data_IF_019617298971
#
_entry.id   IF_019617298971
#
_cell.length_a   1.000
_cell.length_b   1.000
_cell.length_c   1.000
_cell.angle_alpha   90.00
_cell.angle_beta   90.00
_cell.angle_gamma   90.00
#
_symmetry.space_group_name_H-M   'P 1'
#
loop_
_entity.id
_entity.type
_entity.pdbx_description
1 polymer ?
#
# COMPACT_ATOMS: atom_id res chain seq x y z
N UNK A 1 1.23 -31.76 0.04
CA UNK A 1 -0.57 -31.12 0.23
C UNK A 1 -0.52 -30.50 1.47
N UNK A 2 -0.22 -28.95 1.92
CA UNK A 2 -0.64 -28.91 3.58
C UNK A 2 -1.90 -28.35 2.73
N UNK A 3 -3.03 -28.86 3.57
CA UNK A 3 -4.40 -28.54 3.62
C UNK A 3 -4.67 -26.61 3.66
N UNK A 4 -4.85 -26.28 2.84
CA UNK A 4 -4.95 -24.39 3.11
C UNK A 4 -5.74 -24.42 4.54
N UNK A 5 -5.64 -24.06 5.80
CA UNK A 5 -6.60 -23.78 6.77
C UNK A 5 -7.74 -23.44 6.90
N UNK A 6 -8.59 -23.83 6.89
CA UNK A 6 -9.99 -24.12 7.19
C UNK A 6 -10.39 -23.03 8.44
N UNK A 7 -9.55 -23.16 9.22
CA UNK A 7 -10.14 -22.25 10.50
C UNK A 7 -9.03 -20.61 10.43
N UNK A 8 -9.70 -19.44 10.35
CA UNK A 8 -9.44 -18.36 9.72
C UNK A 8 -10.12 -17.39 11.05
N UNK A 9 -9.72 -15.98 10.92
CA UNK A 9 -9.94 -14.94 11.41
C UNK A 9 -9.95 -14.16 10.25
N UNK A 10 -11.38 -13.29 9.37
CA UNK A 10 -12.13 -12.22 8.83
C UNK A 10 -12.13 -11.17 8.89
N UNK A 11 -11.81 -9.89 9.26
CA UNK A 11 -11.60 -8.87 9.55
C UNK A 11 -11.37 -7.47 8.53
N UNK A 12 -12.75 -6.73 8.50
CA UNK A 12 -12.18 -6.11 7.19
C UNK A 12 -13.59 -4.55 7.88
N UNK A 13 -13.00 -3.79 8.64
CA UNK A 13 -13.65 -2.67 8.98
C UNK A 13 -14.52 -1.70 8.11
N UNK A 14 -13.03 -1.54 7.31
CA UNK A 14 -13.74 -0.12 6.28
C UNK A 14 -14.79 -0.15 5.27
N UNK A 15 -15.53 0.79 5.52
CA UNK A 15 -17.36 1.10 4.65
C UNK A 15 -17.09 1.33 3.47
N UNK A 16 -16.24 1.07 2.34
CA UNK A 16 -15.88 0.84 1.23
C UNK A 16 -16.78 1.65 -0.19
N UNK A 17 -16.87 2.48 -0.73
CA UNK A 17 -17.70 3.01 -1.88
C UNK A 17 -17.13 3.21 -2.84
N UNK A 18 -17.15 2.64 -4.02
CA UNK A 18 -16.15 2.30 -5.30
C UNK A 18 -17.40 2.59 -6.13
N UNK A 19 -16.61 3.49 -7.12
CA UNK A 19 -17.03 3.92 -8.65
C UNK A 19 -16.71 5.42 -8.63
N UNK A 20 -17.32 5.78 -9.94
CA UNK A 20 -16.87 7.09 -10.54
C UNK A 20 -17.44 8.29 -10.31
N UNK A 21 -17.74 9.18 -8.93
CA UNK A 21 -18.61 10.22 -8.20
C UNK A 21 -19.26 9.64 -6.70
N UNK A 22 -18.50 8.43 -6.60
CA UNK A 22 -19.05 8.14 -5.58
C UNK A 22 -18.83 8.99 -4.08
N UNK A 23 -17.83 10.04 -3.93
CA UNK A 23 -17.35 11.11 -2.75
C UNK A 23 -19.09 11.83 -2.60
N UNK A 24 -19.90 12.31 -3.72
CA UNK A 24 -21.23 12.84 -3.80
C UNK A 24 -22.06 11.86 -3.59
N UNK A 25 -22.21 10.85 -3.99
CA UNK A 25 -23.08 9.98 -4.05
C UNK A 25 -23.61 9.44 -2.73
N UNK A 26 -22.18 9.48 -1.91
CA UNK A 26 -22.17 8.57 -0.34
C UNK A 26 -21.68 9.60 0.84
N UNK A 27 -21.79 11.19 0.40
CA UNK A 27 -20.97 11.81 1.23
C UNK A 27 -21.59 11.95 2.55
N UNK A 28 -22.83 12.05 2.85
CA UNK A 28 -23.66 11.96 4.04
C UNK A 28 -22.99 10.71 5.27
N UNK A 29 -22.33 10.01 4.87
CA UNK A 29 -22.06 8.99 5.43
C UNK A 29 -20.99 9.83 6.52
N UNK A 30 -20.32 11.18 6.18
CA UNK A 30 -19.22 11.69 6.67
C UNK A 30 -19.54 12.04 8.42
N UNK A 31 -21.36 12.89 8.25
CA UNK A 31 -22.01 13.58 8.96
C UNK A 31 -22.02 12.48 10.27
N UNK A 32 -21.41 11.51 10.30
CA UNK A 32 -21.55 10.46 11.48
C UNK A 32 -19.88 10.38 12.13
N UNK A 33 -19.47 11.28 11.50
CA UNK A 33 -17.43 11.22 11.78
C UNK A 33 -17.43 11.98 13.28
N UNK A 34 -18.69 13.48 13.05
CA UNK A 34 -18.09 14.90 13.81
C UNK A 34 -18.22 15.95 12.92
N UNK A 35 -17.89 17.05 13.04
CA UNK A 35 -18.35 18.56 12.85
C UNK A 35 -17.26 19.35 12.38
N UNK A 36 -16.06 18.78 12.79
CA UNK A 36 -14.87 19.21 12.14
C UNK A 36 -13.67 17.91 11.56
N UNK A 37 -13.22 18.36 10.54
CA UNK A 37 -12.52 17.85 9.79
C UNK A 37 -11.12 18.24 9.35
N UNK A 38 -10.20 17.47 9.58
CA UNK A 38 -9.03 17.66 8.90
C UNK A 38 -8.64 17.17 7.68
N UNK A 39 -8.48 17.52 6.61
CA UNK A 39 -8.33 17.20 5.12
C UNK A 39 -6.52 16.97 5.07
N UNK A 40 -6.58 15.83 4.45
CA UNK A 40 -4.65 15.91 4.34
C UNK A 40 -4.24 15.31 3.33
N UNK A 41 -3.55 16.26 2.78
CA UNK A 41 -2.66 15.95 1.59
C UNK A 41 -1.57 16.28 1.29
N UNK A 42 -0.62 15.49 0.21
CA UNK A 42 0.36 16.51 -1.01
C UNK A 42 0.12 17.69 -1.36
N UNK A 43 1.14 18.34 -2.01
CA UNK A 43 1.18 19.82 -1.92
C UNK A 43 0.71 19.89 -3.10
N UNK A 44 0.36 18.98 -4.37
CA UNK A 44 -0.44 19.71 -5.25
C UNK A 44 -0.83 18.67 -6.26
N UNK A 45 -0.76 17.08 -5.88
CA UNK A 45 -1.72 15.85 -6.54
C UNK A 45 -3.35 15.76 -6.43
N UNK A 46 -3.94 16.03 -5.12
CA UNK A 46 -4.87 16.18 -4.80
C UNK A 46 -5.88 17.47 -5.22
N UNK A 47 -5.01 18.18 -5.94
CA UNK A 47 -5.80 20.22 -5.76
C UNK A 47 -5.61 19.20 -7.74
N UNK A 48 -4.79 18.86 -8.34
CA UNK A 48 -4.99 19.02 -9.42
C UNK A 48 -5.72 17.74 -9.83
N UNK A 49 -6.00 16.45 -9.61
CA UNK A 49 -7.21 15.55 -10.16
C UNK A 49 -8.27 15.80 -9.91
N UNK A 50 -8.62 16.82 -8.82
CA UNK A 50 -10.12 17.32 -8.36
C UNK A 50 -10.65 16.59 -7.12
N UNK A 51 -9.81 15.59 -6.26
CA UNK A 51 -10.39 14.74 -4.95
C UNK A 51 -10.60 16.07 -4.39
N UNK A 52 -9.24 16.72 -3.95
CA UNK A 52 -9.24 17.67 -2.93
C UNK A 52 -10.68 18.60 -2.75
N UNK A 53 -10.83 18.74 -4.15
CA UNK A 53 -12.08 19.83 -4.94
C UNK A 53 -13.44 19.38 -4.32
N UNK A 54 -13.71 17.86 -4.61
CA UNK A 54 -14.95 17.29 -4.45
C UNK A 54 -14.98 16.83 -2.79
N UNK A 55 -13.91 17.05 -2.07
CA UNK A 55 -13.90 16.55 -0.70
C UNK A 55 -13.90 17.57 0.25
N UNK A 56 -13.71 18.80 -0.30
CA UNK A 56 -14.40 20.20 0.18
C UNK A 56 -15.68 20.44 0.36
N UNK A 57 -16.38 20.67 -1.59
CA UNK A 57 -17.37 20.81 -1.76
C UNK A 57 -18.55 19.97 -1.11
N UNK A 58 -18.15 18.63 -0.61
CA UNK A 58 -18.45 17.55 -0.15
C UNK A 58 -18.98 17.99 1.76
N UNK A 59 -17.51 18.43 2.06
CA UNK A 59 -17.69 18.59 3.37
C UNK A 59 -18.15 20.11 3.87
N UNK A 60 -18.42 21.43 2.61
CA UNK A 60 -19.10 22.17 3.02
C UNK A 60 -20.84 22.03 2.50
N UNK A 61 -21.30 21.35 1.90
CA UNK A 61 -22.40 20.99 1.89
C UNK A 61 -23.19 20.65 2.91
N UNK A 62 -22.35 19.57 3.57
CA UNK A 62 -23.13 19.04 5.06
C UNK A 62 -22.66 20.06 5.86
N UNK A 63 -22.17 21.23 5.74
CA UNK A 63 -22.15 21.78 7.29
C UNK A 63 -20.79 21.64 8.13
N UNK A 64 -20.30 20.44 7.53
CA UNK A 64 -18.79 20.23 8.30
C UNK A 64 -17.75 21.09 8.06
N UNK A 65 -17.58 21.66 9.28
CA UNK A 65 -16.10 22.61 9.37
C UNK A 65 -14.74 21.78 9.01
N UNK A 66 -13.73 22.16 8.50
CA UNK A 66 -12.35 22.16 7.65
C UNK A 66 -11.38 22.71 7.89
N UNK A 67 -9.76 22.43 8.20
CA UNK A 67 -8.46 22.96 7.53
C UNK A 67 -7.74 21.96 7.09
N UNK A 68 -6.95 22.89 6.64
CA UNK A 68 -6.59 21.63 4.89
C UNK A 68 -5.04 21.82 5.89
N UNK A 69 -4.37 20.59 5.91
CA UNK A 69 -2.85 20.23 6.01
C UNK A 69 -2.05 19.60 4.80
N UNK A 70 -1.53 20.55 3.91
CA UNK A 70 -1.10 19.73 2.80
C UNK A 70 0.49 19.57 2.69
N UNK A 71 0.75 19.27 3.19
CA UNK A 71 2.71 19.12 3.49
C UNK A 71 3.03 18.01 3.51
N UNK A 72 2.14 16.92 3.08
CA UNK A 72 2.73 15.56 3.24
C UNK A 72 3.59 15.01 1.94
N UNK A 73 4.88 14.82 2.24
CA UNK A 73 5.79 14.39 1.47
C UNK A 73 5.48 12.90 0.96
N UNK A 74 5.98 12.30 0.12
CA UNK A 74 6.25 10.85 -0.29
C UNK A 74 7.01 10.26 0.87
N UNK A 75 6.84 8.86 1.44
CA UNK A 75 7.05 8.86 2.52
C UNK A 75 7.10 9.45 3.91
N UNK A 76 5.39 9.86 4.51
CA UNK A 76 5.72 11.02 5.53
C UNK A 76 6.70 10.64 6.98
N UNK A 77 7.35 11.58 7.24
CA UNK A 77 8.19 11.48 8.65
C UNK A 77 7.42 11.62 9.20
N UNK A 78 8.02 10.97 10.80
CA UNK A 78 7.43 11.62 11.93
C UNK A 78 7.31 13.30 12.40
N UNK A 79 7.90 13.71 12.15
CA UNK A 79 8.03 15.34 12.69
C UNK A 79 6.90 16.04 11.17
N UNK A 80 6.68 15.48 10.52
CA UNK A 80 5.53 16.23 9.63
C UNK A 80 4.50 15.84 10.07
N UNK A 81 4.37 14.42 10.93
CA UNK A 81 3.01 13.94 11.13
C UNK A 81 2.67 14.02 12.53
N UNK A 82 4.10 14.92 13.54
CA UNK A 82 3.80 15.56 14.99
C UNK A 82 3.36 16.99 14.60
N UNK A 83 3.58 17.68 13.84
CA UNK A 83 3.44 18.86 13.06
C UNK A 83 1.46 19.09 13.13
N UNK A 84 1.11 18.11 12.17
CA UNK A 84 -0.21 17.79 11.89
C UNK A 84 -0.83 17.60 12.70
N UNK A 85 -0.62 16.82 14.07
CA UNK A 85 -1.17 16.51 15.35
C UNK A 85 -1.63 17.48 16.24
N UNK A 86 -0.44 18.12 16.48
CA UNK A 86 -0.54 19.52 17.32
C UNK A 86 -1.23 20.30 16.73
N UNK A 87 -1.46 20.98 15.54
CA UNK A 87 -2.34 21.73 14.85
C UNK A 87 -3.76 21.32 15.07
N UNK A 88 -4.10 19.76 14.64
CA UNK A 88 -5.55 18.93 14.79
C UNK A 88 -5.74 19.27 16.46
N UNK A 89 -5.16 18.95 17.18
CA UNK A 89 -5.82 19.19 18.84
C UNK A 89 -6.18 20.17 19.17
N UNK A 90 -5.51 21.37 18.56
CA UNK A 90 -5.24 22.99 18.75
C UNK A 90 -6.47 23.16 18.17
N UNK A 91 -7.15 23.20 16.77
CA UNK A 91 -8.22 23.47 16.54
C UNK A 91 -9.21 22.71 17.10
N UNK A 92 -9.20 21.60 17.49
CA UNK A 92 -10.17 20.69 17.58
C UNK A 92 -10.90 19.88 16.35
N UNK A 93 -10.26 18.79 15.77
CA UNK A 93 -10.50 18.21 14.82
C UNK A 93 -10.80 16.79 15.37
N UNK A 94 -11.83 16.59 14.89
CA UNK A 94 -13.24 15.36 15.47
C UNK A 94 -12.75 14.24 14.18
N UNK A 95 -12.13 14.32 13.32
CA UNK A 95 -12.13 13.60 12.23
C UNK A 95 -11.32 13.51 11.03
N UNK A 96 -10.63 12.84 10.23
CA UNK A 96 -9.29 13.15 9.15
C UNK A 96 -9.84 12.74 7.72
N UNK A 97 -9.53 13.42 7.19
CA UNK A 97 -9.47 12.97 5.21
C UNK A 97 -8.64 12.57 4.97
N UNK A 98 -7.68 11.62 4.42
CA UNK A 98 -6.44 11.63 3.78
C UNK A 98 -6.54 11.27 2.27
N UNK A 99 -6.34 12.15 1.26
CA UNK A 99 -6.42 12.30 -0.20
C UNK A 99 -5.22 12.06 -0.85
N UNK A 100 -4.82 11.06 -1.51
CA UNK A 100 -3.80 10.71 -2.37
C UNK A 100 -3.07 9.49 -2.57
N UNK A 101 -2.22 9.02 -2.79
CA UNK A 101 -1.41 7.78 -3.14
C UNK A 101 -1.60 7.23 -0.71
N UNK A 102 -0.60 5.97 -0.79
CA UNK A 102 -0.78 5.69 0.56
C UNK A 102 0.55 6.90 1.53
N UNK A 103 0.51 7.93 1.11
CA UNK A 103 1.49 8.72 2.06
C UNK A 103 0.24 9.39 2.96
N UNK A 104 -0.32 10.33 2.56
CA UNK A 104 -1.20 10.98 2.87
C UNK A 104 -2.30 9.95 3.64
N UNK A 105 -2.70 9.01 3.12
CA UNK A 105 -3.52 7.84 4.26
C UNK A 105 -3.00 7.97 5.39
N UNK A 106 -1.85 6.84 4.85
CA UNK A 106 -0.71 6.44 6.38
C UNK A 106 -0.33 7.94 6.80
N UNK A 107 -0.07 8.90 7.12
CA UNK A 107 -0.16 9.86 7.38
C UNK A 107 -1.39 10.51 8.27
N UNK A 108 -2.78 10.45 7.94
CA UNK A 108 -3.88 10.49 8.46
C UNK A 108 -4.03 9.85 9.59
N UNK A 109 -4.12 8.43 9.38
CA UNK A 109 -3.90 7.57 10.26
C UNK A 109 -3.05 7.39 11.62
N UNK A 110 -1.63 7.80 11.34
CA UNK A 110 -0.81 8.34 12.12
C UNK A 110 -1.27 10.00 13.23
N UNK A 111 -1.72 10.35 12.50
CA UNK A 111 -2.12 11.50 13.06
C UNK A 111 -3.30 11.47 13.53
N UNK A 112 -4.49 10.66 13.18
CA UNK A 112 -5.15 10.78 14.10
C UNK A 112 -4.92 10.10 15.29
N UNK A 113 -3.77 8.94 15.27
CA UNK A 113 -3.74 8.23 16.74
C UNK A 113 -3.09 9.19 17.56
N UNK A 114 -1.65 10.19 17.16
CA UNK A 114 -1.44 11.32 18.25
C UNK A 114 -2.96 12.50 18.34
N UNK A 115 -3.32 12.60 17.92
CA UNK A 115 -4.64 13.60 18.38
C UNK A 115 -5.25 13.09 18.76
N UNK A 116 -5.47 11.81 18.98
CA UNK A 116 -6.58 11.11 20.21
C UNK A 116 -5.54 10.90 21.25
N UNK A 117 -4.59 10.84 21.35
CA UNK A 117 -3.74 10.55 22.81
C UNK A 117 -2.32 11.87 22.90
N UNK A 118 -3.13 13.37 22.67
CA UNK A 118 -2.00 14.35 23.15
C UNK A 118 -1.25 14.58 24.21
N UNK A 119 -1.31 13.32 25.30
CA UNK A 119 -0.32 13.78 26.10
C UNK A 119 0.96 12.81 26.25
N UNK A 120 1.18 11.99 24.67
CA UNK A 120 1.65 11.07 24.40
C UNK A 120 2.68 10.76 23.98
N UNK A 121 2.48 12.16 22.98
CA UNK A 121 3.10 12.83 21.52
C UNK A 121 3.51 11.80 21.03
N UNK A 122 4.90 11.38 20.09
CA UNK A 122 4.99 10.33 19.19
C UNK A 122 5.06 9.02 20.01
N UNK A 123 5.21 8.68 21.33
CA UNK A 123 4.88 7.64 21.42
C UNK A 123 3.58 6.69 21.38
N UNK A 124 2.75 7.79 21.01
CA UNK A 124 1.34 6.99 21.28
C UNK A 124 1.52 6.21 19.76
N UNK A 125 2.10 6.64 18.83
CA UNK A 125 2.48 5.07 17.73
C UNK A 125 2.90 4.51 17.71
N UNK A 126 3.71 4.07 19.10
CA UNK A 126 4.05 2.87 19.17
C UNK A 126 3.58 1.73 20.64
N UNK A 127 2.59 2.23 20.75
CA UNK A 127 1.60 1.72 21.89
C UNK A 127 1.03 1.25 21.11
N UNK A 128 0.48 -0.44 21.30
CA UNK A 128 -0.34 -0.90 20.18
C UNK A 128 -2.00 -0.31 20.88
N UNK A 129 -1.70 0.15 22.01
CA UNK A 129 -2.95 0.35 22.88
C UNK A 129 -3.86 1.88 22.97
N UNK A 130 -2.92 2.39 21.95
CA UNK A 130 -3.67 4.13 21.59
C UNK A 130 -4.98 3.63 20.80
N UNK A 131 -5.77 4.69 20.82
CA UNK A 131 -7.25 5.46 20.06
C UNK A 131 -6.52 5.92 19.15
N UNK A 132 -7.46 6.05 18.31
CA UNK A 132 -7.44 6.70 17.20
C UNK A 132 -8.65 7.54 16.65
N UNK A 133 -8.71 8.72 15.93
CA UNK A 133 -9.73 9.47 15.83
C UNK A 133 -10.29 8.69 14.37
N UNK A 134 -11.36 9.13 13.61
CA UNK A 134 -12.06 8.34 12.79
C UNK A 134 -10.79 8.73 11.84
N UNK A 135 -10.95 8.24 10.78
CA UNK A 135 -10.23 8.08 9.41
C UNK A 135 -11.12 8.32 7.72
N UNK A 136 -11.11 8.91 7.42
CA UNK A 136 -11.67 8.60 5.95
C UNK A 136 -10.16 8.40 5.20
N UNK A 137 -10.38 8.12 3.71
CA UNK A 137 -9.23 7.80 2.70
C UNK A 137 -9.91 8.00 1.51
N UNK A 138 -9.17 8.41 0.70
CA UNK A 138 -9.49 8.88 -0.49
C UNK A 138 -8.00 8.48 -1.58
N UNK A 139 -8.10 7.13 -1.78
CA UNK A 139 -6.62 6.80 -3.02
C UNK A 139 -7.12 7.98 -4.01
N UNK A 140 -5.41 8.25 -4.48
CA UNK A 140 -5.47 8.34 -5.63
C UNK A 140 -4.87 7.98 -6.78
N UNK A 141 -4.55 6.97 -6.34
CA UNK A 141 -3.33 5.83 -7.00
C UNK A 141 -3.85 4.30 -6.89
N UNK A 142 -3.13 3.54 -7.57
CA UNK A 142 -3.54 2.24 -7.60
C UNK A 142 -2.78 1.57 -7.29
N UNK A 143 -2.24 1.20 -5.78
CA UNK A 143 -1.63 0.30 -5.52
C UNK A 143 -1.15 0.13 -3.83
N UNK A 144 -1.07 1.31 -3.21
CA UNK A 144 -1.11 0.36 -1.45
C UNK A 144 -1.87 0.16 -0.84
N UNK A 145 -3.38 0.26 -1.18
CA UNK A 145 -4.64 -0.60 -0.65
C UNK A 145 -4.32 -0.18 0.54
N UNK A 146 -3.72 1.49 0.69
CA UNK A 146 -3.66 1.51 2.17
C UNK A 146 -5.17 2.47 3.14
N UNK A 147 -6.17 2.55 1.69
CA UNK A 147 -7.82 2.41 2.00
C UNK A 147 -8.99 1.87 2.82
N UNK A 148 -8.23 0.37 2.47
CA UNK A 148 -8.32 -0.94 3.27
C UNK A 148 -8.04 -1.57 4.19
N UNK A 149 -6.67 -1.27 4.54
CA UNK A 149 -5.67 -1.99 5.68
C UNK A 149 -5.53 -0.85 6.57
N UNK A 150 -4.93 -1.89 7.69
CA UNK A 150 -4.59 -1.12 9.35
C UNK A 150 -3.47 -0.68 9.28
N UNK A 151 -2.45 -0.84 8.45
CA UNK A 151 -0.93 -0.13 8.35
C UNK A 151 -1.12 0.93 8.02
N UNK A 152 0.05 1.78 8.79
CA UNK A 152 0.84 3.13 8.61
C UNK A 152 2.02 3.30 8.63
N UNK A 153 2.54 3.82 7.10
CA UNK A 153 3.98 3.34 7.18
C UNK A 153 4.48 4.59 7.40
N UNK A 154 5.60 4.95 8.62
CA UNK A 154 6.28 6.13 8.22
C UNK A 154 7.80 6.04 8.17
N UNK A 155 8.13 7.45 8.44
CA UNK A 155 9.48 7.40 8.07
C UNK A 155 10.27 7.63 9.28
N UNK A 156 11.76 6.85 10.07
CA UNK A 156 12.05 7.33 11.43
C UNK A 156 13.87 7.70 10.49
N UNK A 157 13.65 9.40 9.97
CA UNK A 157 15.38 9.68 9.75
C UNK A 157 16.25 9.34 10.59
N UNK A 158 16.04 9.14 12.22
CA UNK A 158 17.25 9.08 13.21
C UNK A 158 17.39 7.68 13.11
N UNK A 159 16.24 6.35 12.57
CA UNK A 159 16.86 5.28 12.57
C UNK A 159 17.15 4.67 11.15
N UNK A 160 16.88 5.76 10.10
CA UNK A 160 17.17 5.42 8.55
C UNK A 160 16.19 4.13 8.30
N UNK A 161 14.97 4.27 8.52
CA UNK A 161 14.24 2.99 8.38
C UNK A 161 12.86 3.40 8.27
N UNK A 162 11.74 2.99 7.42
CA UNK A 162 10.50 2.95 7.45
C UNK A 162 10.00 1.92 8.76
N UNK A 163 8.97 2.17 9.49
CA UNK A 163 8.17 1.27 10.26
C UNK A 163 6.78 1.35 10.05
N UNK A 164 6.05 0.24 10.28
CA UNK A 164 4.63 0.40 10.84
C UNK A 164 4.52 1.18 12.39
N UNK A 165 3.47 2.00 12.25
CA UNK A 165 2.79 2.24 13.75
C UNK A 165 2.17 0.74 14.26
N UNK A 166 2.22 1.19 15.45
CA UNK A 166 1.72 -0.09 16.53
C UNK A 166 0.13 -0.21 16.49
N UNK A 167 -0.72 0.90 16.75
CA UNK A 167 -1.94 1.06 16.43
C UNK A 167 -2.37 0.48 14.90
N UNK A 168 -3.23 -0.77 15.16
CA UNK A 168 -4.29 -0.74 14.04
C UNK A 168 -5.42 0.00 13.56
N UNK A 169 -4.94 1.35 12.46
CA UNK A 169 -5.94 1.87 12.20
C UNK A 169 -6.71 1.38 11.06
N UNK A 170 -7.52 1.40 10.71
CA UNK A 170 -8.64 1.21 9.76
C UNK A 170 -9.16 2.34 9.44
N UNK A 171 -9.19 2.63 7.40
CA UNK A 171 -10.33 3.86 7.34
C UNK A 171 -11.74 3.28 8.22
N UNK A 172 -12.13 4.36 8.23
CA UNK A 172 -13.70 4.61 8.91
C UNK A 172 -15.12 4.45 7.94
N UNK A 173 -14.23 5.18 6.71
CA UNK A 173 -14.73 5.18 5.61
C UNK A 173 -13.21 5.52 4.05
N UNK A 174 -14.31 4.65 2.98
CA UNK A 174 -12.68 4.78 1.83
C UNK A 174 -13.69 5.32 0.44
N UNK A 175 -13.32 6.00 0.04
CA UNK A 175 -14.21 6.52 -1.42
C UNK A 175 -12.93 6.37 -2.39
N UNK A 176 -13.28 5.18 -2.76
CA UNK A 176 -12.47 4.61 -4.37
C UNK A 176 -13.38 5.37 -5.46
N UNK A 177 -12.42 6.37 -5.88
CA UNK A 177 -13.29 7.24 -7.00
C UNK A 177 -12.16 7.24 -8.18
N UNK A 178 -12.27 6.53 -9.39
CA UNK A 178 -11.04 6.27 -10.15
C UNK A 178 -10.85 6.96 -10.62
N UNK A 179 -11.78 8.26 -11.20
CA UNK A 179 -11.61 9.30 -12.08
C UNK A 179 -10.28 10.13 -11.75
N UNK A 180 -10.24 10.14 -10.63
CA UNK A 180 -8.43 10.64 -9.33
C UNK A 180 -7.34 10.02 -10.20
N UNK A 181 -7.63 9.11 -10.68
CA UNK A 181 -6.43 8.71 -11.60
C UNK A 181 -6.51 8.91 -12.84
N UNK A 182 -7.14 9.48 -13.84
CA UNK A 182 -6.91 9.94 -15.21
C UNK A 182 -6.09 10.58 -15.71
N UNK A 183 -5.04 11.46 -14.32
CA UNK A 183 -4.43 11.78 -14.84
C UNK A 183 -2.91 11.76 -14.24
N UNK A 184 -2.58 10.44 -14.11
CA UNK A 184 -1.49 10.11 -13.45
C UNK A 184 -0.83 9.62 -15.00
N UNK A 185 0.84 10.00 -14.57
CA UNK A 185 1.33 9.32 -15.64
C UNK A 185 1.81 8.07 -15.57
N UNK A 186 2.16 7.83 -16.93
CA UNK A 186 2.48 6.28 -17.30
C UNK A 186 3.02 5.72 -16.43
N UNK A 187 4.32 6.15 -16.29
CA UNK A 187 5.69 5.91 -15.10
C UNK A 187 4.59 5.61 -13.78
N UNK A 188 3.67 6.41 -12.98
CA UNK A 188 2.90 6.27 -11.96
C UNK A 188 2.38 5.38 -12.02
N UNK A 189 1.37 4.92 -12.90
CA UNK A 189 0.51 3.91 -12.85
C UNK A 189 0.88 2.70 -12.62
N UNK A 190 2.27 2.55 -13.82
CA UNK A 190 3.09 1.58 -13.76
C UNK A 190 3.71 1.01 -12.41
N UNK A 191 4.33 1.93 -12.18
CA UNK A 191 4.53 1.26 -10.57
C UNK A 191 4.06 1.05 -9.19
N UNK A 192 2.81 1.66 -9.46
CA UNK A 192 1.40 1.31 -8.52
C UNK A 192 0.79 0.55 -8.59
N UNK A 193 0.58 0.24 -9.99
CA UNK A 193 0.07 -0.99 -10.43
C UNK A 193 0.91 -2.38 -9.64
N UNK A 194 2.21 -2.37 -10.59
CA UNK A 194 3.13 -3.34 -9.77
C UNK A 194 3.00 -3.34 -8.38
N UNK A 195 3.25 -2.38 -7.50
CA UNK A 195 2.81 -2.96 -6.56
C UNK A 195 1.28 -3.24 -5.34
N UNK A 196 -0.22 -2.96 -5.97
CA UNK A 196 -0.63 -3.89 -5.79
C UNK A 196 -0.88 -5.06 -6.01
N UNK A 197 0.46 -5.77 -7.54
CA UNK A 197 0.66 -7.25 -8.33
C UNK A 197 1.07 -7.64 -6.74
N UNK A 198 1.96 -7.39 -6.37
CA UNK A 198 2.97 -7.50 -5.38
C UNK A 198 2.13 -8.21 -3.92
N UNK A 199 1.68 -6.77 -3.80
CA UNK A 199 0.51 -7.24 -2.67
C UNK A 199 -0.50 -8.36 -2.46
N UNK A 200 -0.67 -8.49 -3.85
CA UNK A 200 -1.40 -10.06 -4.26
C UNK A 200 -0.68 -11.47 -4.00
N UNK A 201 0.73 -11.46 -5.07
CA UNK A 201 1.47 -12.55 -4.64
C UNK A 201 1.55 -12.62 -3.63
N UNK A 202 1.93 -11.74 -2.91
CA UNK A 202 2.88 -11.71 -1.32
C UNK A 202 1.87 -12.61 -0.51
N UNK A 203 0.56 -11.74 -0.39
CA UNK A 203 -0.43 -12.36 0.59
C UNK A 203 -0.93 -13.99 -0.07
N UNK A 204 -1.12 -14.20 -1.22
CA UNK A 204 -1.29 -15.62 -2.02
C UNK A 204 -0.58 -16.75 -1.47
N UNK A 205 1.02 -16.28 -1.76
CA UNK A 205 1.90 -17.26 -1.34
C UNK A 205 2.47 -17.02 0.19
N UNK A 206 1.68 -16.16 1.04
CA UNK A 206 2.34 -16.11 2.76
C UNK A 206 2.56 -17.47 2.97
N UNK A 207 2.89 -17.44 4.76
CA UNK A 207 2.78 -18.71 5.79
C UNK A 207 1.19 -18.41 5.75
N UNK A 208 0.93 -16.99 6.04
CA UNK A 208 -0.65 -16.92 6.99
C UNK A 208 -1.66 -16.65 5.78
N UNK A 209 -1.57 -17.60 4.50
CA UNK A 209 -2.49 -17.76 3.57
C UNK A 209 -3.76 -18.26 4.09
N UNK A 210 -4.61 -18.34 4.15
CA UNK A 210 -6.08 -19.25 4.37
C UNK A 210 -6.99 -18.96 3.07
N UNK A 211 -7.82 -20.07 3.01
CA UNK A 211 -8.80 -19.96 1.72
C UNK A 211 -9.90 -19.18 2.02
N UNK A 212 -10.19 -18.21 2.73
CA UNK A 212 -10.76 -16.78 2.17
C UNK A 212 -9.66 -15.39 1.62
N UNK A 213 -8.36 -15.51 2.02
CA UNK A 213 -7.36 -14.58 1.32
C UNK A 213 -7.31 -15.26 0.27
N UNK A 214 -6.81 -16.58 -0.03
CA UNK A 214 -6.84 -17.08 -1.47
C UNK A 214 -7.68 -17.07 -2.77
N UNK A 215 -9.25 -16.83 -2.17
CA UNK A 215 -10.12 -16.58 -2.82
C UNK A 215 -10.39 -15.32 -3.60
N UNK A 216 -10.02 -14.21 -2.29
CA UNK A 216 -9.86 -12.77 -2.35
C UNK A 216 -8.73 -12.47 -3.46
N UNK A 217 -7.93 -13.24 -3.14
CA UNK A 217 -6.98 -12.82 -3.82
C UNK A 217 -6.68 -13.40 -6.00
N UNK A 218 -7.15 -14.82 -6.17
CA UNK A 218 -7.90 -15.40 -6.94
C UNK A 218 -8.72 -14.23 -8.41
N UNK A 219 -9.48 -13.75 -6.96
CA UNK A 219 -10.33 -12.55 -7.70
C UNK A 219 -9.25 -11.17 -8.25
N UNK A 220 -8.39 -10.92 -7.97
CA UNK A 220 -7.99 -9.77 -7.83
C UNK A 220 -7.02 -10.19 -9.50
N UNK A 221 -6.31 -11.09 -9.21
CA UNK A 221 -5.51 -11.47 -9.92
C UNK A 221 -5.91 -11.29 -11.37
N UNK A 222 -6.99 -12.33 -11.65
CA UNK A 222 -8.07 -12.57 -12.37
C UNK A 222 -8.44 -10.60 -13.07
N UNK A 223 -8.49 -9.91 -12.09
CA UNK A 223 -8.93 -8.63 -12.98
C UNK A 223 -7.51 -8.05 -13.08
N UNK A 224 -6.80 -7.79 -12.80
CA UNK A 224 -5.20 -7.42 -13.00
C UNK A 224 -4.90 -8.08 -13.86
N UNK A 225 -4.93 -9.35 -14.70
CA UNK A 225 -4.99 -9.90 -15.95
C UNK A 225 -5.50 -9.04 -17.51
N UNK A 226 -6.50 -8.61 -16.92
CA UNK A 226 -7.17 -7.90 -18.01
C UNK A 226 -6.39 -6.64 -18.09
N UNK A 227 -5.28 -6.08 -17.08
CA UNK A 227 -4.69 -4.74 -17.57
C UNK A 227 -3.59 -5.09 -17.95
N UNK A 228 -2.94 -6.61 -17.83
CA UNK A 228 -1.63 -6.33 -18.23
C UNK A 228 -1.34 -6.13 -20.01
N UNK A 229 -1.98 -6.00 -20.90
CA UNK A 229 -1.90 -5.35 -22.22
C UNK A 229 -1.61 -3.99 -21.81
N UNK A 230 -2.79 -3.39 -21.34
CA UNK A 230 -2.52 -1.60 -21.36
C UNK A 230 -1.52 -1.27 -20.65
N UNK A 231 -0.83 -2.10 -19.22
CA UNK A 231 0.18 -1.56 -18.84
C UNK A 231 1.40 -1.87 -19.38
N UNK A 232 1.77 -2.61 -20.43
CA UNK A 232 2.77 -2.95 -21.52
C UNK A 232 2.58 -1.78 -22.84
N UNK A 233 1.49 -1.51 -22.87
CA UNK A 233 1.32 -0.68 -23.92
C UNK A 233 1.42 0.60 -23.84
N UNK A 234 1.33 1.36 -21.94
CA UNK A 234 1.40 2.31 -21.77
C UNK A 234 -0.64 3.16 -21.84
N UNK A 235 -1.29 2.47 -22.37
CA UNK A 235 -2.21 2.99 -22.41
C UNK A 235 -3.30 2.70 -21.11
N UNK A 236 -4.21 3.94 -20.49
CA UNK A 236 -5.09 3.63 -19.69
C UNK A 236 -6.30 4.13 -19.87
N UNK A 237 -6.80 3.60 -20.47
CA UNK A 237 -8.66 4.36 -20.66
C UNK A 237 -9.19 3.77 -19.52
N UNK A 238 -10.68 4.83 -19.36
CA UNK A 238 -11.07 5.21 -18.04
C UNK A 238 -11.61 3.24 -17.50
N UNK A 239 -11.79 2.25 -18.14
CA UNK A 239 -12.05 1.16 -17.80
C UNK A 239 -10.86 0.01 -16.95
N UNK A 240 -9.66 0.88 -17.67
CA UNK A 240 -8.68 0.16 -17.17
C UNK A 240 -7.98 0.65 -15.82
N UNK A 241 -8.43 2.13 -15.58
CA UNK A 241 -7.78 2.73 -14.30
C UNK A 241 -8.96 1.74 -13.45
N UNK A 242 -10.18 1.78 -13.73
CA UNK A 242 -11.52 1.68 -12.86
C UNK A 242 -11.36 0.18 -12.33
N UNK A 243 -10.27 -0.97 -13.12
CA UNK A 243 -10.09 -2.42 -13.12
C UNK A 243 -8.81 -2.19 -12.22
N UNK A 244 -7.88 -1.46 -12.14
CA UNK A 244 -6.35 -1.28 -11.44
C UNK A 244 -6.64 -0.80 -10.20
N UNK A 245 -8.02 0.49 -9.82
CA UNK A 245 -8.33 0.79 -8.64
C UNK A 245 -8.91 -0.62 -7.86
N UNK A 246 -9.99 -1.17 -8.51
CA UNK A 246 -10.41 -2.43 -7.79
C UNK A 246 -9.40 -3.45 -7.33
N UNK A 247 -8.47 -3.71 -8.42
CA UNK A 247 -7.20 -5.00 -7.85
C UNK A 247 -6.72 -4.24 -6.76
N UNK A 248 -6.20 -2.91 -6.74
CA UNK A 248 -5.39 -2.64 -5.62
C UNK A 248 -6.33 -2.57 -4.66
N UNK A 249 -7.37 -2.69 -4.36
CA UNK A 249 -8.44 -2.58 -2.87
C UNK A 249 -8.20 -4.14 -2.67
N UNK A 250 -8.72 -4.84 -4.07
CA UNK A 250 -8.72 -6.29 -3.30
C UNK A 250 -7.21 -6.31 -2.81
N UNK A 251 -6.10 -6.52 -3.60
CA UNK A 251 -4.88 -6.65 -2.70
C UNK A 251 -4.34 -5.98 -1.42
N UNK A 252 -5.27 -4.51 -0.92
CA UNK A 252 -5.07 -4.17 0.22
C UNK A 252 -6.05 -5.09 0.75
N UNK A 253 -7.18 -5.46 0.92
CA UNK A 253 -8.16 -6.41 1.61
C UNK A 253 -7.50 -7.41 1.62
N UNK A 254 -6.74 -8.15 0.75
CA UNK A 254 -5.52 -9.74 1.04
C UNK A 254 -4.49 -9.37 2.27
N UNK A 255 -3.85 -8.06 2.03
CA UNK A 255 -2.42 -8.22 3.22
C UNK A 255 -3.09 -7.41 4.01
N UNK A 256 -4.64 -6.84 4.44
CA UNK A 256 -4.60 -6.78 6.17
C UNK A 256 -5.23 -8.08 6.85
N UNK A 257 -5.37 -9.48 5.69
CA UNK A 257 -5.16 -10.16 6.30
C UNK A 257 -4.08 -11.31 6.73
N UNK A 258 -3.09 -10.90 5.80
CA UNK A 258 -2.10 -12.07 5.89
C UNK A 258 -0.52 -11.45 6.12
N UNK A 259 -0.51 -9.71 5.77
CA UNK A 259 0.66 -9.16 5.68
C UNK A 259 0.73 -9.40 4.73
N UNK A 260 2.12 -8.14 3.71
CA UNK A 260 3.39 -8.60 3.18
C UNK A 260 4.47 -9.48 3.51
N UNK A 261 5.43 -9.37 2.39
CA UNK A 261 6.47 -11.04 2.67
C UNK A 261 7.66 -10.31 2.35
N UNK A 262 8.40 -11.31 1.45
CA UNK A 262 10.03 -10.60 1.46
C UNK A 262 10.19 -9.79 0.53
N UNK A 263 9.26 -9.27 -0.67
CA UNK A 263 9.86 -8.33 -1.78
C UNK A 263 9.52 -7.06 -1.21
N UNK A 264 8.40 -6.81 0.05
CA UNK A 264 7.84 -5.48 0.61
C UNK A 264 9.21 -5.04 1.77
N UNK A 265 9.33 -6.71 2.45
CA UNK A 265 10.61 -5.86 3.91
C UNK A 265 12.02 -6.16 2.60
N UNK A 266 12.79 -6.68 1.61
CA UNK A 266 13.43 -5.92 1.18
C UNK A 266 13.77 -5.03 0.16
N UNK A 267 12.30 -4.49 -0.31
CA UNK A 267 12.30 -3.46 -1.40
C UNK A 267 12.37 -2.06 -0.45
N UNK A 268 12.07 -1.91 0.81
CA UNK A 268 12.38 -0.93 1.71
C UNK A 268 13.76 -0.51 1.29
N UNK A 269 14.56 -0.95 1.67
CA UNK A 269 16.20 -0.56 1.22
C UNK A 269 16.95 -0.19 0.08
N UNK A 270 15.56 -0.57 -0.83
CA UNK A 270 15.75 0.24 -2.25
C UNK A 270 15.01 1.33 -2.45
N UNK A 271 13.91 1.25 -1.58
CA UNK A 271 13.21 2.65 -1.84
C UNK A 271 13.97 3.77 -0.33
N UNK A 272 14.42 3.53 0.79
CA UNK A 272 15.31 4.53 0.84
C UNK A 272 16.94 5.16 0.86
N UNK A 273 17.63 3.72 0.05
CA UNK A 273 19.04 4.40 -0.39
C UNK A 273 18.98 4.99 -1.69
N UNK A 274 18.01 4.00 -2.58
CA UNK A 274 18.05 4.40 -4.07
C UNK A 274 16.92 5.05 -4.36
N UNK A 275 15.81 5.80 -3.52
CA UNK A 275 14.75 6.54 -3.73
C UNK A 275 14.16 5.64 -5.31
N UNK A 276 13.86 4.54 -5.34
CA UNK A 276 13.07 3.89 -6.09
C UNK A 276 11.63 3.91 -5.64
N UNK A 277 10.80 3.99 -6.73
CA UNK A 277 9.17 3.93 -5.92
C UNK A 277 8.92 2.69 -6.08
N UNK A 278 8.06 2.94 -4.76
CA UNK A 278 8.14 1.64 -3.83
C UNK A 278 7.70 0.31 -4.72
N UNK A 279 6.78 0.84 -5.52
CA UNK A 279 6.09 -0.77 -6.44
C UNK A 279 7.56 -1.10 -7.43
N UNK A 280 7.75 -0.28 -7.81
CA UNK A 280 9.21 -0.65 -8.87
C UNK A 280 10.28 -1.46 -7.27
N UNK A 281 10.53 -0.95 -6.39
CA UNK A 281 11.03 -1.74 -5.52
C UNK A 281 11.04 -2.94 -4.82
N UNK A 282 9.61 -2.96 -4.81
CA UNK A 282 8.96 -5.02 -4.80
C UNK A 282 9.33 -5.69 -5.97
N UNK A 283 8.89 -4.82 -6.74
CA UNK A 283 8.56 -5.35 -8.43
C UNK A 283 9.85 -6.12 -9.24
N UNK A 284 11.18 -5.13 -8.91
CA UNK A 284 12.33 -6.06 -9.57
C UNK A 284 12.59 -6.95 -8.66
N UNK A 285 12.21 -7.46 -7.45
CA UNK A 285 12.53 -8.75 -6.77
C UNK A 285 11.77 -9.57 -6.72
N UNK A 286 10.25 -9.54 -7.64
CA UNK A 286 9.16 -10.50 -7.79
C UNK A 286 9.16 -11.74 -7.88
N UNK A 287 10.45 -12.02 -9.53
CA UNK A 287 10.44 -12.55 -9.97
C UNK A 287 12.07 -13.64 -9.36
N UNK A 288 12.84 -13.39 -8.37
CA UNK A 288 13.81 -14.25 -7.62
C UNK A 288 12.55 -14.52 -6.41
N UNK A 289 11.99 -14.19 -5.86
CA UNK A 289 11.15 -14.24 -4.77
C UNK A 289 9.97 -15.35 -5.07
N UNK A 290 9.49 -15.44 -6.58
CA UNK A 290 8.71 -16.50 -6.79
C UNK A 290 9.96 -17.77 -7.52
N UNK A 291 10.98 -17.92 -7.49
CA UNK A 291 11.98 -19.01 -7.57
C UNK A 291 12.54 -19.62 -6.34
N UNK A 292 12.18 -18.51 -5.10
CA UNK A 292 12.71 -19.07 -3.92
C UNK A 292 11.53 -20.25 -3.70
N UNK A 293 10.41 -20.58 -4.06
CA UNK A 293 9.60 -22.02 -3.77
C UNK A 293 9.80 -22.97 -4.81
N UNK A 294 9.51 -24.42 -4.37
CA UNK A 294 10.10 -25.69 -4.82
C UNK A 294 9.73 -25.49 -6.24
N UNK A 295 10.60 -26.27 -6.85
CA UNK A 295 10.34 -26.52 -8.36
C UNK A 295 9.04 -27.25 -8.40
N UNK A 296 8.15 -26.69 -9.19
CA UNK A 296 6.57 -27.31 -9.68
C UNK A 296 5.50 -26.86 -8.18
N UNK A 297 5.80 -25.88 -7.53
CA UNK A 297 5.17 -25.50 -6.55
C UNK A 297 4.29 -25.19 -6.88
N UNK A 298 2.36 -26.29 -6.33
CA UNK A 298 1.47 -25.74 -6.82
C UNK A 298 0.54 -24.24 -6.68
N UNK A 299 1.00 -23.87 -5.84
CA UNK A 299 0.59 -22.11 -5.34
C UNK A 299 1.06 -21.57 -6.84
N UNK A 300 2.75 -20.84 -6.67
CA UNK A 300 3.16 -20.30 -7.52
C UNK A 300 2.43 -20.84 -9.32
N UNK A 301 2.25 -22.19 -9.39
CA UNK A 301 1.72 -22.56 -10.51
C UNK A 301 0.19 -21.83 -11.09
N UNK A 302 -0.48 -22.11 -9.74
CA UNK A 302 -1.18 -21.24 -9.85
C UNK A 302 -1.77 -19.85 -10.12
N UNK A 303 -0.56 -19.16 -9.11
CA UNK A 303 -0.57 -17.69 -9.00
C UNK A 303 -0.27 -17.50 -10.58
N UNK A 304 0.51 -17.95 -11.27
CA UNK A 304 0.74 -17.55 -12.47
C UNK A 304 0.02 -17.88 -13.93
N UNK A 305 -1.11 -18.65 -13.75
CA UNK A 305 -2.06 -19.60 -14.09
C UNK A 305 -3.43 -18.62 -14.32
N UNK A 306 -2.96 -17.58 -13.19
CA UNK A 306 -4.34 -16.60 -12.71
C UNK A 306 -3.77 -15.73 -13.89
N UNK A 307 -2.55 -15.55 -13.53
CA UNK A 307 -2.18 -13.95 -14.45
C UNK A 307 -2.36 -14.70 -16.25
N UNK A 308 -2.29 -15.41 -16.56
CA UNK A 308 -2.40 -16.47 -17.98
C UNK A 308 -0.74 -15.90 -18.14
N UNK A 309 0.21 -16.13 -17.10
CA UNK A 309 1.58 -16.71 -17.38
C UNK A 309 1.88 -18.14 -17.10
N UNK A 310 2.83 -18.48 -17.79
CA UNK A 310 3.45 -20.08 -18.14
C UNK A 310 4.65 -20.17 -16.90
N UNK A 311 5.11 -18.82 -16.67
CA UNK A 311 6.40 -19.41 -15.87
C UNK A 311 7.02 -18.36 -15.14
N UNK A 312 7.97 -18.05 -14.19
CA UNK A 312 8.53 -17.25 -13.93
C UNK A 312 9.08 -16.23 -14.54
N UNK A 313 9.89 -16.87 -15.55
CA UNK A 313 10.47 -15.92 -16.88
C UNK A 313 9.51 -14.96 -17.34
N UNK A 314 8.08 -15.39 -17.22
CA UNK A 314 7.22 -14.53 -18.38
C UNK A 314 6.96 -13.49 -17.19
N UNK A 315 6.90 -13.53 -16.06
CA UNK A 315 6.53 -12.70 -14.56
C UNK A 315 7.71 -11.27 -15.15
N UNK A 316 8.76 -12.11 -15.01
CA UNK A 316 9.96 -11.61 -14.95
C UNK A 316 10.20 -10.41 -16.21
N UNK A 317 10.15 -11.01 -17.46
CA UNK A 317 9.53 -10.36 -18.78
C UNK A 317 8.42 -9.26 -18.47
N UNK A 318 7.73 -9.16 -17.77
CA UNK A 318 6.08 -8.32 -17.73
C UNK A 318 6.75 -7.49 -16.82
N UNK A 319 7.86 -7.70 -16.11
CA UNK A 319 8.29 -6.51 -14.92
C UNK A 319 9.19 -5.57 -15.66
N UNK A 320 9.92 -6.22 -16.58
CA UNK A 320 11.02 -6.20 -17.38
C UNK A 320 10.54 -4.64 -18.74
N UNK A 321 9.25 -5.30 -18.83
CA UNK A 321 8.64 -4.24 -19.75
C UNK A 321 7.46 -3.16 -19.27
N UNK A 322 7.39 -3.45 -17.78
CA UNK A 322 6.58 -2.43 -17.12
C UNK A 322 7.37 -1.29 -16.15
N UNK A 323 8.55 -1.65 -15.91
CA UNK A 323 9.15 -1.04 -14.81
C UNK A 323 10.73 -0.65 -15.78
N UNK A 324 10.60 0.97 -15.35
CA UNK A 324 11.39 1.84 -15.97
C UNK A 324 12.64 1.85 -14.97
N UNK A 325 13.68 0.34 -14.63
CA UNK A 325 14.43 0.53 -13.48
C UNK A 325 15.60 0.70 -14.62
N UNK A 326 16.40 1.68 -14.15
CA UNK A 326 17.87 2.24 -13.97
C UNK A 326 19.48 2.07 -13.80
N UNK A 327 19.01 1.71 -12.14
CA UNK A 327 19.92 2.37 -11.16
C UNK A 327 20.87 1.01 -11.27
N UNK A 328 22.14 1.33 -10.72
CA UNK A 328 23.49 -0.39 -11.12
C UNK A 328 23.45 -0.09 -9.27
N UNK A 329 24.20 -1.18 -9.51
CA UNK A 329 24.69 -1.92 -8.12
C UNK A 329 25.62 -2.57 -7.71
N UNK A 330 25.85 -3.04 -7.12
CA UNK A 330 27.58 -3.08 -6.46
C UNK A 330 27.35 -4.51 -5.49
N UNK A 331 28.06 -5.49 -5.97
CA UNK A 331 27.94 -6.58 -4.87
C UNK A 331 28.41 -6.19 -3.14
N UNK A 332 28.78 -4.98 -3.10
CA UNK A 332 28.44 -4.51 -1.53
C UNK A 332 27.46 -4.11 -1.43
N UNK A 333 26.58 -3.23 -2.40
CA UNK A 333 25.36 -3.22 -2.27
C UNK A 333 24.22 -4.33 -1.85
N UNK A 334 24.42 -5.27 -2.42
CA UNK A 334 23.96 -6.51 -2.30
C UNK A 334 24.31 -7.44 -0.63
N UNK A 335 25.69 -7.23 -0.14
CA UNK A 335 26.00 -7.72 0.82
C UNK A 335 25.41 -7.20 2.22
N UNK A 336 25.44 -5.43 2.12
CA UNK A 336 24.72 -4.66 2.74
C UNK A 336 23.34 -5.00 2.92
N UNK A 337 22.34 -5.05 1.96
CA UNK A 337 21.09 -5.18 2.25
C UNK A 337 20.63 -6.65 2.71
N UNK A 338 21.57 -7.41 2.29
CA UNK A 338 21.19 -8.53 2.96
C UNK A 338 21.58 -8.56 4.62
N UNK A 339 22.53 -7.56 4.97
CA UNK A 339 22.83 -7.93 6.60
C UNK A 339 21.23 -7.13 6.98
N UNK A 340 20.72 -5.98 6.49
CA UNK A 340 19.58 -4.95 6.90
C UNK A 340 18.68 -5.96 6.74
N UNK A 341 18.12 -6.41 5.83
CA UNK A 341 17.19 -7.61 5.93
C UNK A 341 17.00 -8.56 6.94
N UNK A 342 18.65 -9.15 7.08
CA UNK A 342 18.13 -10.50 8.23
C UNK A 342 17.72 -9.63 9.67
N UNK A 343 17.95 -8.70 9.69
CA UNK A 343 17.48 -7.57 10.95
C UNK A 343 16.07 -7.29 11.47
N UNK A 344 15.32 -8.09 10.46
CA UNK A 344 13.82 -8.33 10.29
C UNK A 344 13.28 -9.54 10.23
N UNK A 345 13.24 -10.21 11.02
CA UNK A 345 12.92 -11.59 11.33
C UNK A 345 11.89 -12.03 11.53
N UNK A 346 10.79 -11.08 11.44
CA UNK A 346 9.40 -11.00 11.36
C UNK A 346 8.92 -11.12 9.56
N UNK A 347 9.67 -10.41 8.78
CA UNK A 347 9.72 -10.54 7.16
C UNK A 347 9.82 -11.96 6.96
N UNK A 348 10.66 -12.30 7.09
CA UNK A 348 11.26 -13.48 7.05
C UNK A 348 10.26 -14.95 7.46
N UNK A 349 9.38 -14.57 8.70
CA UNK A 349 8.48 -15.50 9.10
C UNK A 349 7.28 -15.43 8.10
N UNK A 350 7.25 -14.83 7.08
CA UNK A 350 5.81 -14.71 6.41
C UNK A 350 6.23 -15.21 4.83
N UNK A 351 7.71 -15.79 4.88
CA UNK A 351 7.75 -16.90 3.74
C UNK A 351 7.30 -18.47 4.35
N UNK A 352 7.10 -19.01 3.84
CA UNK A 352 6.20 -20.92 3.93
C UNK A 352 7.56 -21.20 3.83
N UNK A 353 9.03 -21.44 3.89
CA UNK A 353 9.79 -22.34 3.74
C UNK A 353 11.06 -21.78 4.17
N UNK A 354 12.20 -22.36 4.79
CA UNK A 354 13.08 -21.83 5.25
C UNK A 354 13.94 -20.97 4.58
N UNK A 355 14.71 -19.73 4.80
CA UNK A 355 15.49 -18.98 4.05
C UNK A 355 17.02 -18.90 4.98
N UNK A 356 18.06 -18.77 4.11
CA UNK A 356 19.34 -18.20 4.59
C UNK A 356 19.97 -17.49 4.24
N UNK A 357 20.81 -17.09 4.85
CA UNK A 357 21.04 -15.68 4.44
C UNK A 357 21.57 -15.54 2.84
N UNK A 358 21.93 -17.05 2.44
CA UNK A 358 22.80 -16.87 0.83
C UNK A 358 21.50 -17.10 0.09
N UNK A 359 20.01 -17.54 0.64
CA UNK A 359 19.24 -17.05 -0.36
C UNK A 359 19.07 -15.80 -0.54
N UNK A 360 18.63 -15.15 0.52
CA UNK A 360 18.34 -13.79 0.57
C UNK A 360 19.57 -13.35 -0.63
N UNK A 361 20.95 -13.50 -0.25
CA UNK A 361 21.77 -12.49 -1.37
C UNK A 361 20.98 -12.73 -2.41
N UNK A 362 20.96 -14.27 -2.71
CA UNK A 362 21.02 -14.48 -4.31
C UNK A 362 19.82 -13.68 -5.09
N UNK A 363 18.58 -13.40 -4.19
CA UNK A 363 17.19 -12.86 -4.52
C UNK A 363 17.75 -11.57 -4.58
N UNK A 364 18.27 -10.77 -4.16
CA UNK A 364 18.98 -9.46 -4.47
C UNK A 364 19.94 -9.14 -5.73
N UNK A 365 21.08 -10.53 -5.60
CA UNK A 365 21.81 -10.57 -6.39
C UNK A 365 21.41 -10.89 -8.46
N UNK A 366 20.61 -11.50 -8.22
CA UNK A 366 19.12 -11.66 -9.51
C UNK A 366 18.50 -10.75 -9.90
N UNK A 367 18.25 -10.33 -8.81
CA UNK A 367 17.03 -9.11 -8.84
C UNK A 367 18.16 -7.74 -9.56
N UNK A 368 18.97 -7.47 -8.98
CA UNK A 368 19.90 -5.96 -9.36
C UNK A 368 20.85 -6.08 -9.63
N UNK A 369 22.29 -7.25 -10.01
CA UNK A 369 23.07 -7.08 -10.62
C UNK A 369 23.35 -8.03 -11.97
N UNK A 370 23.12 -6.89 -13.10
CA UNK A 370 22.43 -7.53 -14.23
C UNK A 370 24.18 -7.38 -14.85
#
# INVERSE_FOLDING_TARGET
MEKTTMAFRYFMPADTYFGRGCIEAYKDVMEKLGKKAMVVTGRSSAKKNGAQKDVTDALDSLGIQWVLFDEIGENPDLETVERAAEIAVKVGVEFFIGIGGGSPMDASKAISVMAANPGKGSDALFDGNSAALPVVAVPTTAGTGSEVTQFSIITLHEKRTKTSIAPKVFASVSYLDPKYMDTLSPKITNNTAVDALTHLIESYLSASANFISEKIVEMGLSIFRECIPALKAQQYPAEIRDKLMLASAIGGVAIAQTGTSLPHGMGYFLTYEKHLAHGMANGVLTRAYLEQFPEGDEKVAKLLACLGMKDTAEMGAFMDAVLEHTETYTEKDIAYYTERFLETPQKMATFPYPLTKEDVYKMYEKSLLK
#
